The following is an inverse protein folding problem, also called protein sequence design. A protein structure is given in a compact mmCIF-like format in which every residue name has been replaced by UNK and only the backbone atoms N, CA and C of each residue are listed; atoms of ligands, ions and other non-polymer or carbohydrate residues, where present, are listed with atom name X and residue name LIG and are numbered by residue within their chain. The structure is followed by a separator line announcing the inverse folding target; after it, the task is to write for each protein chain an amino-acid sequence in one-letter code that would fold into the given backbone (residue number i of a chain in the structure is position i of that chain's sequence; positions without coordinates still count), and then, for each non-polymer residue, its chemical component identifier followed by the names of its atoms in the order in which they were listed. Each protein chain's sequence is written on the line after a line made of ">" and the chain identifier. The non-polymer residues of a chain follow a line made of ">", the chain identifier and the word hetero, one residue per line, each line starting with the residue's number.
data_IF_137802046962
#
_entry.id   IF_137802046962
#
_cell.length_a   1.000
_cell.length_b   1.000
_cell.length_c   1.000
_cell.angle_alpha   90.00
_cell.angle_beta   90.00
_cell.angle_gamma   90.00
#
_symmetry.space_group_name_H-M   'P 1'
#
loop_
_entity.id
_entity.type
_entity.pdbx_description
1 polymer ?
#
# COMPACT_ATOMS: atom_id res chain seq x y z
N UNK A 1 -25.10 6.39 -4.25
CA UNK A 1 -26.49 7.54 -4.71
C UNK A 1 -25.93 8.62 -3.13
N UNK A 2 -26.01 8.34 -2.82
CA UNK A 2 -26.37 9.61 -1.46
C UNK A 2 -25.19 10.36 -1.73
N UNK A 3 -23.67 9.91 -1.03
CA UNK A 3 -22.26 10.37 -1.36
C UNK A 3 -22.40 11.54 -3.06
N UNK A 4 -23.22 11.20 -3.83
CA UNK A 4 -23.32 11.91 -5.36
C UNK A 4 -24.21 12.78 -5.34
N UNK A 5 -25.68 13.05 -4.33
CA UNK A 5 -26.16 13.74 -4.54
C UNK A 5 -26.02 15.25 -4.27
N UNK A 6 -24.76 15.86 -3.98
CA UNK A 6 -24.39 16.83 -3.61
C UNK A 6 -23.00 16.87 -4.53
N UNK A 7 -23.27 16.58 -5.59
CA UNK A 7 -21.74 16.46 -6.83
C UNK A 7 -20.82 16.95 -6.29
N UNK A 8 -19.64 15.89 -5.41
CA UNK A 8 -18.81 16.04 -4.34
C UNK A 8 -17.82 16.25 -5.19
N UNK A 9 -17.08 17.22 -5.25
CA UNK A 9 -15.31 17.13 -5.88
C UNK A 9 -14.45 15.68 -5.16
N UNK A 10 -14.43 15.37 -3.80
CA UNK A 10 -13.60 14.46 -3.86
C UNK A 10 -14.97 13.32 -2.82
N UNK A 11 -14.68 11.90 -2.64
CA UNK A 11 -15.02 10.97 -2.38
C UNK A 11 -13.96 10.03 -1.14
N UNK A 12 -14.50 10.08 -0.19
CA UNK A 12 -13.61 9.00 0.38
C UNK A 12 -14.58 7.88 0.93
N UNK A 13 -13.56 6.81 -0.04
CA UNK A 13 -14.62 4.93 0.34
C UNK A 13 -13.51 4.25 0.87
N UNK A 14 -14.24 3.88 2.05
CA UNK A 14 -13.24 3.13 2.71
C UNK A 14 -13.90 1.53 2.75
N UNK A 15 -12.94 0.72 2.45
CA UNK A 15 -13.41 -0.43 2.14
C UNK A 15 -14.93 -0.64 1.26
N UNK A 16 -14.96 -0.02 0.06
CA UNK A 16 -16.56 0.10 -0.19
C UNK A 16 -16.70 -1.19 -1.40
N UNK A 17 -15.32 -2.38 -1.54
CA UNK A 17 -15.78 -3.26 -2.25
C UNK A 17 -16.05 -4.82 -1.13
N UNK A 18 -15.47 -4.63 -0.03
CA UNK A 18 -14.84 -5.59 1.01
C UNK A 18 -15.86 -6.90 1.50
N UNK A 19 -17.17 -6.37 0.97
CA UNK A 19 -18.38 -6.70 1.72
C UNK A 19 -19.31 -7.61 0.01
N UNK A 20 -18.43 -7.27 -0.79
CA UNK A 20 -19.34 -7.74 -1.93
C UNK A 20 -18.41 -9.10 -2.86
N UNK A 21 -19.59 -9.68 -3.24
CA UNK A 21 -19.01 -10.73 -4.26
C UNK A 21 -18.11 -10.32 -5.67
N UNK A 22 -17.84 -10.73 -6.25
CA UNK A 22 -16.29 -10.46 -7.33
C UNK A 22 -17.55 -9.78 -8.20
N UNK A 23 -18.43 -10.68 -9.24
CA UNK A 23 -19.43 -9.32 -9.91
C UNK A 23 -19.93 -8.10 -9.62
N UNK A 24 -20.16 -7.97 -8.54
CA UNK A 24 -20.45 -6.53 -7.84
C UNK A 24 -19.73 -5.58 -7.41
N UNK A 25 -18.41 -5.94 -7.22
CA UNK A 25 -17.14 -5.39 -6.63
C UNK A 25 -16.38 -5.09 -7.98
N UNK A 26 -16.31 -5.53 -9.13
CA UNK A 26 -15.89 -5.12 -10.51
C UNK A 26 -17.02 -4.05 -11.10
N UNK A 27 -18.40 -4.31 -11.25
CA UNK A 27 -19.19 -3.43 -11.38
C UNK A 27 -18.97 -2.06 -10.70
N UNK A 28 -19.40 -2.21 -9.64
CA UNK A 28 -18.96 -0.55 -8.40
C UNK A 28 -17.31 -0.25 -8.93
N UNK A 29 -16.25 -0.92 -8.89
CA UNK A 29 -15.40 -0.31 -9.10
C UNK A 29 -15.25 0.35 -10.93
N UNK A 30 -15.87 -0.36 -11.60
CA UNK A 30 -16.20 0.28 -12.82
C UNK A 30 -16.88 1.79 -13.11
N UNK A 31 -17.84 1.39 -12.20
CA UNK A 31 -18.86 2.69 -11.69
C UNK A 31 -17.82 4.00 -11.25
N UNK A 32 -16.99 3.71 -10.06
CA UNK A 32 -16.17 4.65 -9.15
C UNK A 32 -15.24 5.17 -10.79
N UNK A 33 -14.84 4.46 -11.17
CA UNK A 33 -13.46 4.76 -12.76
C UNK A 33 -14.28 5.67 -13.73
N UNK A 34 -15.34 5.62 -13.74
CA UNK A 34 -16.82 5.93 -14.57
C UNK A 34 -16.59 7.61 -14.23
N UNK A 35 -16.88 7.58 -12.57
CA UNK A 35 -16.93 9.00 -12.07
C UNK A 35 -15.98 9.94 -11.71
N UNK A 36 -14.64 9.39 -11.78
CA UNK A 36 -13.22 9.99 -11.93
C UNK A 36 -13.04 10.46 -12.99
N UNK A 37 -13.69 9.48 -13.96
CA UNK A 37 -12.85 10.04 -15.93
C UNK A 37 -13.70 10.93 -16.47
N UNK A 38 -15.06 10.69 -16.28
CA UNK A 38 -16.84 11.40 -16.65
C UNK A 38 -16.71 12.68 -15.97
N UNK A 39 -17.02 12.27 -14.58
CA UNK A 39 -17.78 13.72 -13.78
C UNK A 39 -16.55 14.69 -13.42
N UNK A 40 -15.14 14.04 -13.27
CA UNK A 40 -14.19 14.49 -12.77
C UNK A 40 -14.16 14.65 -10.87
N UNK A 41 -14.45 13.64 -10.41
CA UNK A 41 -14.65 13.34 -9.33
C UNK A 41 -13.29 12.77 -8.97
N UNK A 42 -12.40 13.16 -7.53
CA UNK A 42 -11.09 12.64 -6.87
C UNK A 42 -12.28 12.16 -6.17
N UNK A 43 -11.07 10.92 -5.76
CA UNK A 43 -11.73 9.41 -4.84
C UNK A 43 -10.40 8.95 -4.22
N UNK A 44 -10.44 9.71 -2.71
CA UNK A 44 -9.40 8.79 -1.80
C UNK A 44 -10.29 7.22 -1.26
N UNK A 45 -9.26 6.18 -2.21
CA UNK A 45 -9.51 5.03 -2.31
C UNK A 45 -9.00 4.11 -0.75
N UNK A 46 -9.76 3.62 0.19
CA UNK A 46 -8.93 3.22 1.44
C UNK A 46 -9.21 1.54 1.01
N UNK A 47 -8.14 0.72 1.43
CA UNK A 47 -8.60 -0.98 1.16
C UNK A 47 -7.05 -1.44 1.02
N UNK A 48 -7.38 -2.78 1.80
CA UNK A 48 -6.42 -3.65 1.99
C UNK A 48 -5.98 -4.66 1.00
N UNK A 49 -7.24 -4.52 -0.18
CA UNK A 49 -6.94 -5.16 -1.22
C UNK A 49 -5.91 -4.68 -2.87
N UNK A 50 -4.91 -4.95 -2.88
CA UNK A 50 -3.87 -4.44 -3.63
C UNK A 50 -4.40 -4.79 -5.21
N UNK A 51 -5.28 -5.50 -5.86
CA UNK A 51 -5.90 -5.96 -6.78
C UNK A 51 -6.77 -4.96 -7.35
N UNK A 52 -7.63 -4.79 -6.41
CA UNK A 52 -8.90 -3.42 -6.39
C UNK A 52 -7.57 -2.41 -6.22
N UNK A 53 -6.81 -1.57 -5.92
CA UNK A 53 -5.93 -0.64 -5.73
C UNK A 53 -5.45 -0.36 -7.22
N UNK A 54 -4.70 -1.25 -7.92
CA UNK A 54 -4.33 -1.50 -8.87
C UNK A 54 -5.12 -0.87 -9.99
N UNK A 55 -6.17 -1.63 -10.02
CA UNK A 55 -7.51 -1.40 -10.97
C UNK A 55 -7.92 -0.05 -11.06
N UNK A 56 -8.14 0.58 -9.99
CA UNK A 56 -8.96 2.07 -10.15
C UNK A 56 -8.00 3.04 -9.69
N UNK A 57 -6.84 2.94 -8.93
CA UNK A 57 -5.75 4.15 -8.26
C UNK A 57 -4.88 4.64 -9.60
N UNK A 58 -4.68 5.66 -9.61
CA UNK A 58 -3.58 6.24 -10.22
C UNK A 58 -2.69 6.46 -8.90
N UNK A 59 -2.65 6.38 -7.90
CA UNK A 59 -1.20 6.73 -7.33
C UNK A 59 -1.77 5.68 -5.92
N UNK A 60 -0.66 5.31 -5.47
CA UNK A 60 -0.64 4.70 -3.91
C UNK A 60 -0.59 4.83 -3.14
N UNK A 61 -0.78 5.27 -1.92
CA UNK A 61 -0.16 5.48 -0.72
C UNK A 61 -0.11 3.90 -0.01
N UNK A 62 0.97 3.35 0.75
CA UNK A 62 1.07 2.11 1.55
C UNK A 62 1.29 2.78 2.86
N UNK A 63 0.39 2.18 3.32
CA UNK A 63 0.39 2.55 5.32
C UNK A 63 0.94 1.24 5.83
N UNK A 64 1.45 1.57 7.06
CA UNK A 64 2.11 0.29 8.59
C UNK A 64 2.36 1.32 9.21
N UNK A 65 1.16 0.12 10.45
CA UNK A 65 0.62 1.14 11.85
C UNK A 65 0.88 2.54 11.89
N UNK A 66 0.14 3.10 11.44
CA UNK A 66 -0.45 4.08 11.21
C UNK A 66 0.78 5.50 10.48
N UNK A 67 1.94 4.63 10.12
CA UNK A 67 2.92 5.92 9.30
C UNK A 67 2.39 5.23 7.54
N UNK A 68 3.02 6.49 6.84
CA UNK A 68 3.02 6.15 5.51
C UNK A 68 4.58 5.48 4.94
N UNK A 69 4.92 4.16 4.79
CA UNK A 69 5.77 3.17 4.23
C UNK A 69 6.30 3.63 2.90
N UNK A 70 5.50 3.71 2.01
CA UNK A 70 5.56 4.34 0.72
C UNK A 70 4.43 4.78 -0.03
N UNK A 71 4.60 6.05 -1.01
CA UNK A 71 4.18 6.48 -1.78
C UNK A 71 4.41 6.65 -3.12
N UNK A 72 3.42 6.68 -4.26
CA UNK A 72 3.97 6.87 -5.37
C UNK A 72 3.08 6.74 -6.44
N UNK A 73 3.60 6.99 -8.29
CA UNK A 73 2.39 6.19 -9.26
C UNK A 73 2.26 4.60 -9.06
N UNK A 74 0.98 3.94 -9.05
CA UNK A 74 0.72 2.93 -8.49
C UNK A 74 1.39 1.59 -9.73
N UNK A 75 1.59 1.74 -10.98
CA UNK A 75 2.67 1.06 -11.63
C UNK A 75 4.11 0.80 -11.31
N UNK A 76 4.58 2.26 -10.69
CA UNK A 76 5.96 2.37 -10.46
C UNK A 76 6.31 1.26 -9.14
N UNK A 77 5.27 1.97 -7.90
CA UNK A 77 5.08 1.00 -6.67
C UNK A 77 4.98 -0.29 -6.30
N UNK A 78 4.41 -1.16 -7.51
CA UNK A 78 3.98 -2.45 -7.89
C UNK A 78 5.01 -2.96 -8.68
N UNK A 79 5.77 -2.31 -9.67
CA UNK A 79 6.58 -2.94 -10.66
C UNK A 79 7.71 -3.18 -9.59
N UNK A 80 8.50 -2.08 -8.34
CA UNK A 80 9.90 -1.43 -7.90
C UNK A 80 9.41 -0.88 -6.45
N UNK A 81 9.00 -1.75 -5.92
CA UNK A 81 8.56 -1.41 -4.06
C UNK A 81 9.78 -1.30 -3.80
N UNK A 82 9.80 0.40 -2.82
CA UNK A 82 11.19 0.74 -2.03
C UNK A 82 10.80 0.57 -0.65
N UNK A 83 10.32 -0.01 -0.50
CA UNK A 83 9.79 -0.21 1.33
C UNK A 83 9.49 -2.24 1.63
N UNK A 84 10.35 -2.61 2.71
CA UNK A 84 10.37 -3.91 2.51
C UNK A 84 8.95 -4.39 2.94
N UNK A 85 8.28 -3.47 3.30
CA UNK A 85 7.14 -4.13 3.92
C UNK A 85 5.82 -4.15 2.48
N UNK A 86 6.09 -2.87 1.40
CA UNK A 86 5.53 -3.34 0.34
C UNK A 86 5.83 -4.67 -0.51
N UNK A 87 6.76 -4.91 -0.46
CA UNK A 87 7.42 -6.22 -0.86
C UNK A 87 6.93 -7.71 -0.31
N UNK A 88 6.98 -7.50 1.18
CA UNK A 88 5.73 -8.52 1.50
C UNK A 88 4.57 -8.23 1.56
N UNK A 89 3.90 -7.46 1.63
CA UNK A 89 2.32 -6.92 0.93
C UNK A 89 2.53 -7.63 -0.64
N UNK A 90 3.24 -7.39 -1.26
CA UNK A 90 2.89 -8.14 -2.92
C UNK A 90 2.81 -9.42 -2.78
N UNK A 91 3.82 -10.30 -2.05
CA UNK A 91 4.45 -11.83 -1.73
C UNK A 91 3.11 -12.19 -1.17
N UNK A 92 2.55 -11.44 -0.73
CA UNK A 92 1.26 -12.32 -0.07
C UNK A 92 -0.19 -12.49 -1.00
N UNK A 93 0.10 -11.50 -2.33
CA UNK A 93 -0.53 -11.59 -3.54
C UNK A 93 -0.41 -12.95 -4.18
N UNK A 94 -1.93 -14.10 -3.96
CA UNK A 94 -1.31 -15.13 -5.17
C UNK A 94 -1.10 -14.97 -6.56
N UNK A 95 -0.34 -15.57 -6.97
CA UNK A 95 0.14 -15.43 -8.42
C UNK A 95 -0.56 -16.71 -8.74
N UNK A 96 -1.75 -16.73 -10.01
CA UNK A 96 -1.87 -18.13 -9.97
C UNK A 96 -1.31 -18.94 -10.85
N UNK A 97 0.00 -18.41 -11.90
CA UNK A 97 0.35 -19.27 -12.14
C UNK A 97 1.77 -19.59 -10.99
N UNK A 98 1.92 -19.00 -10.37
CA UNK A 98 3.15 -19.69 -9.69
C UNK A 98 2.99 -21.20 -8.50
N UNK A 99 3.66 -21.96 -8.74
CA UNK A 99 3.20 -23.43 -8.10
C UNK A 99 3.09 -22.69 -6.74
N UNK A 100 2.21 -23.52 -5.76
CA UNK A 100 1.73 -23.25 -4.67
C UNK A 100 3.20 -23.63 -3.59
N UNK A 101 4.03 -22.83 -3.34
CA UNK A 101 4.38 -22.87 -2.13
C UNK A 101 4.74 -22.92 -1.29
N UNK A 102 3.86 -23.75 -0.41
CA UNK A 102 3.67 -23.99 1.11
C UNK A 102 4.81 -23.70 2.08
N UNK A 103 5.88 -23.58 1.46
CA UNK A 103 7.06 -23.51 2.61
C UNK A 103 7.53 -21.91 2.36
N UNK A 104 7.03 -21.31 1.94
CA UNK A 104 6.99 -19.90 2.60
C UNK A 104 6.86 -19.14 3.92
N UNK A 105 7.44 -19.02 4.50
CA UNK A 105 7.38 -19.03 6.16
C UNK A 105 7.46 -17.49 6.07
N UNK A 106 6.21 -16.81 5.52
CA UNK A 106 5.09 -15.39 5.67
C UNK A 106 4.99 -15.06 7.10
N UNK A 107 4.75 -16.42 7.88
CA UNK A 107 4.44 -15.64 9.30
C UNK A 107 5.50 -14.92 9.92
N UNK A 108 5.77 -13.60 9.70
CA UNK A 108 6.48 -12.80 10.87
C UNK A 108 5.47 -12.36 11.65
N UNK A 109 4.90 -12.81 12.31
CA UNK A 109 3.66 -12.12 13.33
C UNK A 109 2.82 -11.57 12.93
N UNK A 110 1.89 -10.81 13.94
CA UNK A 110 0.90 -9.54 13.78
C UNK A 110 1.47 -8.47 13.46
N UNK A 111 0.64 -7.51 12.80
CA UNK A 111 1.39 -5.72 13.24
C UNK A 111 1.35 -5.79 14.64
N UNK A 112 2.54 -4.68 15.19
CA UNK A 112 2.31 -4.46 16.71
C UNK A 112 1.29 -3.87 17.08
N UNK A 113 0.86 -4.06 18.23
CA UNK A 113 -0.07 -3.01 19.04
C UNK A 113 0.61 -2.21 19.17
N UNK A 114 0.43 -0.15 18.11
CA UNK A 114 0.81 0.87 18.33
C UNK A 114 0.59 1.60 19.65
N UNK A 115 0.76 1.51 20.59
CA UNK A 115 0.32 2.18 21.95
C UNK A 115 1.46 3.34 22.12
N UNK A 116 1.53 4.85 22.24
CA UNK A 116 2.51 5.21 22.43
C UNK A 116 3.73 5.46 21.89
N UNK A 117 4.16 5.29 20.76
CA UNK A 117 5.17 4.63 19.83
C UNK A 117 6.45 5.65 20.15
N UNK A 118 7.25 4.81 20.40
CA UNK A 118 8.74 5.17 20.42
C UNK A 118 9.35 5.45 19.16
N UNK A 119 10.35 6.65 18.71
CA UNK A 119 11.21 6.52 17.57
C UNK A 119 11.96 5.48 17.10
N UNK A 120 11.66 5.34 15.96
CA UNK A 120 11.47 4.47 15.18
C UNK A 120 11.39 3.71 13.79
N UNK A 121 11.74 3.12 12.92
CA UNK A 121 11.01 2.40 11.67
C UNK A 121 10.11 1.24 12.45
N UNK A 122 8.79 1.86 12.20
CA UNK A 122 7.21 0.98 12.48
C UNK A 122 7.33 -0.16 12.48
N UNK A 123 8.12 -0.68 11.25
CA UNK A 123 8.44 -1.93 10.55
C UNK A 123 9.33 -2.82 10.95
N UNK A 124 10.50 -2.14 11.76
CA UNK A 124 11.66 -2.65 11.99
C UNK A 124 11.50 -4.12 12.61
N UNK A 125 11.15 -4.30 13.26
CA UNK A 125 10.56 -6.09 13.90
C UNK A 125 10.43 -6.69 13.23
N UNK A 126 9.98 -6.68 11.66
CA UNK A 126 9.56 -7.61 10.94
C UNK A 126 10.69 -7.66 9.80
N UNK A 127 11.36 -6.51 9.77
CA UNK A 127 11.65 -6.42 8.45
C UNK A 127 12.97 -7.34 8.27
N UNK A 128 13.85 -8.11 7.19
CA UNK A 128 14.92 -8.76 7.22
C UNK A 128 16.44 -7.72 6.99
N UNK A 129 15.92 -6.31 6.34
CA UNK A 129 16.72 -5.64 6.28
C UNK A 129 16.81 -4.34 7.29
N UNK A 130 16.39 -4.58 8.37
CA UNK A 130 16.56 -3.66 9.58
C UNK A 130 18.07 -3.21 10.16
N UNK A 131 18.28 -1.96 9.88
CA UNK A 131 19.71 -1.78 10.73
C UNK A 131 19.70 -0.94 11.75
N UNK A 132 20.40 -0.48 12.63
CA UNK A 132 20.49 -0.04 13.86
C UNK A 132 19.58 1.15 13.69
N UNK A 133 20.04 2.14 12.99
CA UNK A 133 19.21 3.53 12.94
C UNK A 133 17.74 3.42 12.71
N UNK A 134 17.48 1.99 12.15
CA UNK A 134 15.80 1.86 12.06
C UNK A 134 15.20 1.43 13.62
N UNK A 135 16.26 0.99 14.56
CA UNK A 135 15.59 1.33 16.32
C UNK A 135 16.01 2.75 16.93
N UNK A 136 16.85 3.49 16.26
CA UNK A 136 16.66 4.47 16.84
C UNK A 136 16.03 6.18 16.76
N UNK A 137 15.84 5.92 14.82
CA UNK A 137 14.91 7.19 14.29
C UNK A 137 13.74 6.72 13.29
N UNK A 138 12.57 7.88 13.20
CA UNK A 138 12.07 6.85 11.97
C UNK A 138 12.24 8.11 10.92
N UNK A 139 12.09 7.26 10.24
CA UNK A 139 12.55 7.17 8.86
C UNK A 139 11.28 8.31 7.89
N UNK A 140 12.10 9.78 7.51
CA UNK A 140 10.96 10.62 6.93
C UNK A 140 10.84 9.93 5.57
N UNK A 141 9.40 10.42 5.06
CA UNK A 141 9.06 9.79 3.80
C UNK A 141 9.90 10.33 2.66
N UNK A 142 11.23 9.97 2.06
CA UNK A 142 11.81 10.61 1.24
C UNK A 142 11.76 10.46 -0.62
N UNK A 143 12.00 11.24 -1.94
CA UNK A 143 11.66 11.09 -2.98
C UNK A 143 13.04 10.15 -3.19
N UNK A 144 12.53 8.91 -4.08
CA UNK A 144 13.60 8.16 -4.12
C UNK A 144 13.32 7.73 -6.36
N UNK A 145 12.62 8.55 -6.44
CA UNK A 145 12.47 8.22 -8.09
C UNK A 145 11.01 9.33 -8.34
N UNK A 146 10.92 9.51 -9.63
CA UNK A 146 9.95 10.56 -10.08
C UNK A 146 8.62 10.15 -9.30
N UNK A 147 7.98 11.43 -8.63
CA UNK A 147 6.88 11.09 -7.73
C UNK A 147 7.05 10.03 -6.83
N UNK A 148 8.33 8.84 -6.60
CA UNK A 148 7.56 7.61 -5.84
C UNK A 148 8.73 8.20 -4.92
N UNK A 149 8.27 8.11 -3.72
CA UNK A 149 8.62 8.15 -2.26
C UNK A 149 8.77 6.85 -1.07
N UNK A 150 10.00 6.70 -0.22
CA UNK A 150 9.63 5.13 0.77
C UNK A 150 10.12 6.32 1.96
N UNK A 151 9.42 5.60 3.03
CA UNK A 151 10.20 5.81 4.79
C UNK A 151 11.04 4.91 5.32
N UNK A 152 12.34 4.87 4.36
CA UNK A 152 13.38 3.85 4.41
C UNK A 152 14.85 3.86 4.61
N UNK A 153 15.49 3.70 5.94
CA UNK A 153 16.74 4.09 5.44
C UNK A 153 17.96 3.66 4.76
N UNK A 154 17.49 2.11 4.75
CA UNK A 154 18.45 1.64 3.81
C UNK A 154 18.04 1.61 1.88
N UNK A 155 16.84 2.09 2.10
CA UNK A 155 16.56 2.55 0.13
C UNK A 155 17.28 4.23 -0.11
N UNK A 156 16.78 4.75 1.01
CA UNK A 156 17.58 6.26 1.33
C UNK A 156 19.01 6.31 0.74
N UNK A 157 20.05 5.32 1.56
CA UNK A 157 21.12 5.34 1.12
C UNK A 157 20.95 4.46 -0.32
N UNK A 158 20.43 4.04 -0.53
CA UNK A 158 20.55 3.88 -2.58
C UNK A 158 21.11 2.09 -2.31
N UNK A 159 20.99 1.41 -1.56
CA UNK A 159 20.85 0.06 -1.32
C UNK A 159 19.70 -0.57 -2.20
N UNK A 160 19.87 -1.91 -2.39
CA UNK A 160 18.73 -3.10 -2.92
C UNK A 160 17.98 -3.38 -1.90
N UNK A 161 16.75 -3.11 -2.28
CA UNK A 161 15.97 -3.38 -0.91
C UNK A 161 14.97 -5.08 -1.42
N UNK A 162 15.45 -5.46 -1.97
CA UNK A 162 15.00 -6.87 -1.87
C UNK A 162 14.88 -7.89 -0.84
N UNK A 163 13.99 -7.78 -0.57
CA UNK A 163 13.49 -7.91 1.33
C UNK A 163 12.86 -9.16 0.99
N UNK A 164 12.13 -9.67 0.08
CA UNK A 164 11.05 -10.64 -0.41
C UNK A 164 11.14 -11.11 -1.67
#
# INVERSE_FOLDING_TARGET
>A
AQALALRPKLILADEPVSMLDVSIRIGLLNLMARLRDEEGVSILYITHDIASARYIADRLIVMYAGQIAESGPVEEVLAAPKHPYTQLLLSAVPDPRAPLDVTAETDRGEPPRVIDPVPGCRFRWRCPLAIDECHQATPGLEELGPRHAAACFVAQAGADVKAF
#
